data_IF_235713365781
#
_entry.id   IF_235713365781
#
_cell.length_a   1.000
_cell.length_b   1.000
_cell.length_c   1.000
_cell.angle_alpha   90.00
_cell.angle_beta   90.00
_cell.angle_gamma   90.00
#
_symmetry.space_group_name_H-M   'P 1'
#
loop_
_entity.id
_entity.type
_entity.pdbx_description
1 polymer ?
#
# COMPACT_ATOMS: atom_id res chain seq x y z
N UNK A 1 5.44 -23.23 14.70
CA UNK A 1 6.17 -23.26 13.58
C UNK A 1 5.71 -22.02 12.75
N UNK A 2 4.10 -22.16 12.13
CA UNK A 2 3.82 -21.03 11.06
C UNK A 2 3.95 -19.65 11.66
N UNK A 3 3.61 -19.46 12.96
CA UNK A 3 3.35 -18.02 13.14
C UNK A 3 4.73 -17.53 13.03
N UNK A 4 6.27 -18.63 13.35
CA UNK A 4 7.55 -17.99 13.40
C UNK A 4 8.07 -17.81 12.12
N UNK A 5 7.95 -18.83 11.31
CA UNK A 5 8.13 -18.45 10.04
C UNK A 5 7.41 -16.61 9.34
N UNK A 6 6.36 -16.67 9.76
CA UNK A 6 5.86 -15.11 9.52
C UNK A 6 6.36 -14.41 9.93
N UNK A 7 7.25 -14.41 11.06
CA UNK A 7 8.01 -13.62 12.07
C UNK A 7 9.62 -13.05 11.28
N UNK A 8 9.69 -14.46 10.75
CA UNK A 8 11.22 -14.68 10.18
C UNK A 8 11.11 -14.35 8.79
N UNK A 9 10.45 -14.71 8.08
CA UNK A 9 10.20 -14.18 6.39
C UNK A 9 10.18 -12.48 6.64
N UNK A 10 9.19 -11.55 7.51
CA UNK A 10 9.53 -10.53 7.63
C UNK A 10 10.18 -9.78 8.17
N UNK A 11 11.08 -10.29 9.15
CA UNK A 11 12.49 -9.24 9.77
C UNK A 11 13.80 -9.57 8.94
N UNK A 12 13.85 -10.90 7.81
CA UNK A 12 14.91 -11.17 6.96
C UNK A 12 14.75 -11.38 5.56
N UNK A 13 13.64 -11.46 5.46
CA UNK A 13 13.45 -11.62 3.78
C UNK A 13 12.68 -10.40 3.29
N UNK A 14 11.80 -9.88 3.90
CA UNK A 14 11.38 -8.70 3.43
C UNK A 14 12.35 -7.72 2.08
N UNK A 15 13.55 -7.65 2.77
CA UNK A 15 14.42 -7.08 1.18
C UNK A 15 15.10 -8.09 0.26
N UNK A 16 15.00 -9.51 0.24
CA UNK A 16 15.21 -10.22 -0.64
C UNK A 16 13.90 -10.13 -1.33
N UNK A 17 12.43 -10.67 -0.97
CA UNK A 17 11.61 -10.48 -1.60
C UNK A 17 11.60 -9.54 -2.65
N UNK A 18 12.00 -7.68 -2.29
CA UNK A 18 12.00 -6.82 -2.77
C UNK A 18 12.82 -7.00 -4.36
N UNK A 19 14.41 -7.18 -3.48
CA UNK A 19 15.35 -7.27 -4.85
C UNK A 19 14.65 -8.35 -5.97
N UNK A 20 14.01 -9.58 -5.69
CA UNK A 20 13.89 -11.25 -6.65
C UNK A 20 12.92 -10.26 -7.56
N UNK A 21 11.69 -9.36 -6.68
CA UNK A 21 10.31 -8.69 -7.70
C UNK A 21 11.38 -7.32 -8.35
N UNK A 22 11.94 -6.63 -8.36
CA UNK A 22 12.78 -5.90 -9.07
C UNK A 22 13.57 -6.49 -10.07
N UNK A 23 14.02 -7.23 -9.92
CA UNK A 23 15.01 -8.66 -11.02
C UNK A 23 13.79 -9.16 -11.68
N UNK A 24 12.76 -9.19 -11.57
CA UNK A 24 11.79 -9.82 -12.57
C UNK A 24 11.84 -11.61 -12.75
N UNK A 25 12.56 -11.94 -11.33
CA UNK A 25 12.61 -13.49 -11.59
C UNK A 25 10.98 -13.91 -11.41
N UNK A 26 10.07 -13.51 -10.36
CA UNK A 26 9.28 -14.38 -10.75
C UNK A 26 8.83 -14.99 -11.94
N UNK A 27 8.88 -14.21 -13.09
CA UNK A 27 8.23 -14.65 -14.22
C UNK A 27 9.08 -16.21 -14.36
N UNK A 28 10.18 -16.35 -14.19
CA UNK A 28 11.05 -17.57 -14.26
C UNK A 28 10.05 -18.28 -13.69
N UNK A 29 10.27 -18.08 -11.70
CA UNK A 29 9.46 -18.72 -11.14
C UNK A 29 8.16 -19.56 -11.92
N UNK A 30 7.25 -18.47 -12.35
CA UNK A 30 5.53 -19.12 -12.97
C UNK A 30 5.69 -19.73 -14.08
N UNK A 31 7.12 -20.29 -14.91
CA UNK A 31 6.83 -20.94 -16.21
C UNK A 31 7.42 -22.00 -15.64
N UNK A 32 8.09 -21.97 -14.43
CA UNK A 32 8.28 -23.69 -13.49
C UNK A 32 7.10 -23.87 -12.99
N UNK A 33 6.19 -23.52 -12.12
CA UNK A 33 5.26 -23.40 -11.05
C UNK A 33 4.29 -21.91 -11.22
N UNK A 34 3.48 -22.29 -11.87
CA UNK A 34 2.12 -21.19 -11.78
C UNK A 34 1.66 -21.40 -10.73
N UNK A 35 1.58 -20.01 -10.15
CA UNK A 35 1.00 -19.84 -8.84
C UNK A 35 -0.59 -19.47 -8.89
N UNK A 36 -0.92 -19.35 -7.91
CA UNK A 36 -2.51 -19.68 -7.85
C UNK A 36 -3.05 -18.27 -8.21
N UNK A 37 -2.58 -17.60 -7.50
CA UNK A 37 -3.19 -16.13 -7.99
C UNK A 37 -3.63 -15.66 -9.22
N UNK A 38 -2.50 -16.59 -10.25
CA UNK A 38 -2.00 -16.33 -11.65
C UNK A 38 -3.14 -17.61 -11.99
N UNK A 39 -3.32 -18.46 -11.63
CA UNK A 39 -4.30 -19.49 -12.40
C UNK A 39 -5.50 -19.06 -12.12
N UNK A 40 -5.64 -18.30 -11.28
CA UNK A 40 -7.67 -17.63 -10.84
C UNK A 40 -7.72 -16.05 -11.40
N UNK A 41 -6.65 -15.77 -12.02
CA UNK A 41 -6.10 -14.42 -12.78
C UNK A 41 -7.86 -14.19 -12.97
N UNK A 42 -9.16 -14.70 -13.52
CA UNK A 42 -10.09 -13.87 -14.17
C UNK A 42 -11.07 -13.57 -12.75
N UNK A 43 -11.09 -14.50 -12.05
CA UNK A 43 -11.79 -14.22 -10.44
C UNK A 43 -10.86 -13.10 -9.53
N UNK A 44 -9.69 -13.05 -9.38
CA UNK A 44 -9.19 -12.22 -8.67
C UNK A 44 -9.24 -10.70 -9.55
N UNK A 45 -9.21 -10.91 -10.92
CA UNK A 45 -9.57 -9.30 -11.56
C UNK A 45 -10.97 -8.71 -11.30
N UNK A 46 -12.23 -9.51 -11.32
CA UNK A 46 -13.20 -9.35 -11.37
C UNK A 46 -13.59 -9.10 -9.81
N UNK A 47 -12.61 -9.74 -8.87
CA UNK A 47 -12.75 -8.79 -7.46
C UNK A 47 -12.30 -7.55 -7.33
N UNK A 48 -11.08 -7.56 -7.77
CA UNK A 48 -10.43 -6.08 -7.85
C UNK A 48 -11.21 -5.24 -8.89
N UNK A 49 -12.12 -5.19 -9.52
CA UNK A 49 -12.85 -4.49 -10.70
C UNK A 49 -14.48 -4.14 -9.81
N UNK A 50 -14.87 -4.79 -8.59
CA UNK A 50 -15.39 -3.91 -7.51
C UNK A 50 -15.34 -3.00 -6.97
N UNK A 51 -13.85 -2.74 -6.92
CA UNK A 51 -13.41 -0.92 -6.33
C UNK A 51 -13.68 0.14 -7.59
N UNK A 52 -14.35 -0.63 -8.68
CA UNK A 52 -15.29 0.37 -9.11
C UNK A 52 -16.00 1.16 -8.83
N UNK A 53 -17.24 0.58 -7.89
CA UNK A 53 -18.36 0.76 -7.08
C UNK A 53 -18.16 0.76 -5.75
N UNK A 54 -17.34 -0.06 -5.30
CA UNK A 54 -17.18 -0.11 -3.42
C UNK A 54 -15.71 -0.04 -3.39
N UNK A 55 -15.68 0.77 -2.27
CA UNK A 55 -14.46 1.09 -1.66
C UNK A 55 -14.16 0.42 -0.30
N UNK A 56 -13.12 -0.37 -0.80
CA UNK A 56 -12.39 -1.61 -0.12
C UNK A 56 -10.72 -1.57 -0.12
N UNK A 57 -10.32 -1.88 1.07
CA UNK A 57 -8.54 -2.49 0.72
C UNK A 57 -8.46 -3.73 -0.22
N UNK A 58 -7.32 -3.66 -0.40
CA UNK A 58 -6.84 -5.41 -1.47
C UNK A 58 -5.29 -5.08 -0.93
N UNK A 59 -4.64 -6.35 -0.56
CA UNK A 59 -3.68 -6.80 -0.33
C UNK A 59 -2.66 -6.84 -0.70
N UNK A 60 -1.58 -6.26 -1.16
CA UNK A 60 -0.76 -6.36 -2.39
C UNK A 60 0.68 -7.37 -2.16
N UNK A 61 1.12 -8.14 -2.61
CA UNK A 61 2.30 -8.99 -2.80
C UNK A 61 3.52 -7.98 -2.16
N UNK A 62 3.73 -6.80 -1.34
CA UNK A 62 4.68 -6.17 -1.02
C UNK A 62 5.05 -5.87 0.88
N UNK A 63 6.15 -6.36 0.82
CA UNK A 63 6.00 -6.43 2.93
C UNK A 63 5.98 -4.74 3.64
N UNK A 64 4.83 -4.85 4.36
CA UNK A 64 4.95 -3.69 5.13
C UNK A 64 5.85 -3.52 6.15
N UNK A 65 5.59 -2.43 6.52
CA UNK A 65 6.65 -2.26 7.82
C UNK A 65 6.48 -2.80 9.24
N UNK A 66 7.46 -3.39 9.29
CA UNK A 66 7.84 -4.22 10.77
C UNK A 66 7.68 -3.20 12.11
N UNK A 67 7.07 -3.15 12.68
CA UNK A 67 6.48 -2.13 14.07
C UNK A 67 8.22 -2.39 15.17
N UNK A 68 8.59 -3.59 14.74
CA UNK A 68 9.67 -4.08 15.33
C UNK A 68 11.45 -3.43 15.48
N UNK A 69 11.30 -3.26 13.85
CA UNK A 69 12.38 -2.92 13.37
C UNK A 69 11.97 -1.58 12.15
N UNK A 70 12.42 -0.29 12.91
CA UNK A 70 11.50 0.50 11.86
C UNK A 70 12.67 1.03 10.97
N UNK A 71 13.91 0.45 11.18
CA UNK A 71 14.90 1.18 9.89
C UNK A 71 15.05 0.26 8.95
N UNK A 72 14.26 -1.31 8.86
CA UNK A 72 14.92 -2.29 7.77
C UNK A 72 13.41 -1.33 6.43
N UNK A 73 12.65 -0.82 7.04
CA UNK A 73 10.97 -1.29 6.52
C UNK A 73 10.43 -0.33 5.52
N UNK A 74 11.12 0.45 5.15
CA UNK A 74 10.76 1.21 3.22
C UNK A 74 10.85 0.76 2.47
N UNK A 75 11.31 -0.61 1.91
CA UNK A 75 11.54 -1.22 0.46
C UNK A 75 10.30 -1.31 0.28
N UNK A 76 9.20 -1.91 0.66
CA UNK A 76 8.30 -2.20 0.32
C UNK A 76 7.25 -1.15 -0.39
N UNK A 77 7.38 -0.40 0.42
CA UNK A 77 6.58 1.03 0.30
C UNK A 77 7.29 2.14 -1.01
N UNK A 78 8.31 1.65 -0.91
CA UNK A 78 9.60 2.62 -2.07
C UNK A 78 9.54 1.41 -3.24
N UNK A 79 9.25 0.21 -3.49
CA UNK A 79 9.37 -0.50 -4.55
C UNK A 79 7.78 -0.29 -5.27
N UNK A 80 6.81 0.36 -4.31
CA UNK A 80 5.05 0.54 -4.86
C UNK A 80 5.50 1.87 -5.32
N UNK A 81 5.94 3.08 -4.37
CA UNK A 81 6.27 4.20 -5.53
C UNK A 81 7.06 4.22 -6.62
N UNK A 82 8.04 3.38 -6.62
CA UNK A 82 8.34 3.55 -7.91
C UNK A 82 8.18 2.88 -9.01
N UNK A 83 6.96 2.65 -9.22
CA UNK A 83 6.25 1.49 -9.87
C UNK A 83 4.58 2.32 -10.05
N UNK A 84 4.13 2.47 -8.62
CA UNK A 84 2.82 3.13 -8.91
C UNK A 84 2.91 4.70 -9.37
N UNK A 85 1.87 5.18 -10.33
CA UNK A 85 1.93 6.29 -10.72
C UNK A 85 0.27 7.10 -10.62
N UNK A 86 -0.03 7.90 -10.30
CA UNK A 86 -1.69 8.24 -10.24
C UNK A 86 -1.93 8.98 -11.46
N UNK A 87 -3.05 8.42 -11.94
CA UNK A 87 -3.37 8.95 -13.20
C UNK A 87 -4.39 10.26 -13.46
N UNK A 88 -4.60 10.71 -11.92
CA UNK A 88 -4.83 12.58 -12.05
C UNK A 88 -6.65 11.93 -12.17
N UNK A 89 -7.18 11.16 -11.43
CA UNK A 89 -8.49 10.44 -12.36
C UNK A 89 -9.89 11.53 -11.21
N UNK A 90 -9.06 11.93 -10.13
CA UNK A 90 -10.06 12.91 -9.26
C UNK A 90 -10.81 12.02 -7.94
N UNK A 91 -10.60 10.49 -8.30
CA UNK A 91 -12.03 9.98 -7.52
C UNK A 91 -11.52 10.06 -5.91
N UNK A 92 -10.40 9.99 -5.27
CA UNK A 92 -9.87 10.22 -3.91
C UNK A 92 -10.44 11.80 -3.44
N UNK A 93 -10.88 12.78 -4.44
CA UNK A 93 -11.15 14.07 -4.61
C UNK A 93 -13.09 14.11 -3.87
N UNK A 94 -13.10 13.05 -4.52
CA UNK A 94 -14.91 13.26 -4.08
C UNK A 94 -15.74 12.12 -3.28
N UNK A 95 -14.74 11.10 -2.84
CA UNK A 95 -14.82 10.07 -1.81
C UNK A 95 -15.61 10.69 -0.69
N UNK A 96 -16.67 10.41 -0.08
CA UNK A 96 -17.09 10.60 1.34
C UNK A 96 -16.40 9.60 1.80
N UNK A 97 -16.03 9.98 2.81
CA UNK A 97 -15.77 8.67 4.16
C UNK A 97 -14.23 8.60 4.59
N UNK A 98 -13.36 9.12 3.69
CA UNK A 98 -11.68 9.05 4.16
C UNK A 98 -11.65 10.41 4.85
N UNK A 99 -12.58 11.31 4.55
CA UNK A 99 -11.78 12.76 5.27
C UNK A 99 -10.12 12.95 4.91
N UNK A 100 -10.57 14.36 3.84
CA UNK A 100 -9.14 14.27 4.19
C UNK A 100 -8.74 15.66 5.26
N UNK A 101 -8.25 14.52 6.03
CA UNK A 101 -7.26 15.27 7.21
C UNK A 101 -6.18 15.91 7.04
N UNK A 102 -5.97 17.28 7.18
CA UNK A 102 -4.89 18.11 7.13
C UNK A 102 -4.43 18.47 8.86
N UNK A 103 -3.18 18.38 8.94
CA UNK A 103 -2.54 19.12 10.24
C UNK A 103 -2.29 20.62 9.88
N UNK A 104 -2.00 21.18 11.33
CA UNK A 104 -1.17 22.59 10.98
C UNK A 104 0.00 22.90 9.81
N UNK A 105 0.79 21.83 9.43
CA UNK A 105 2.08 21.77 8.80
C UNK A 105 1.48 21.73 7.27
N UNK A 106 0.50 20.41 7.13
CA UNK A 106 -0.17 20.75 6.16
C UNK A 106 -0.94 22.20 5.19
N UNK A 107 -1.59 22.62 6.17
CA UNK A 107 -2.52 23.50 6.05
C UNK A 107 -1.79 25.17 5.75
N UNK A 108 -0.31 24.84 6.52
CA UNK A 108 0.96 26.12 6.30
C UNK A 108 1.69 25.49 4.51
N UNK A 109 1.80 24.88 4.42
CA UNK A 109 2.44 23.99 3.29
C UNK A 109 1.30 24.13 1.47
N UNK A 110 0.09 24.65 2.14
CA UNK A 110 -0.85 24.53 0.99
C UNK A 110 -1.02 25.94 0.79
N UNK A 111 -1.00 26.67 1.55
CA UNK A 111 -0.81 28.28 2.04
C UNK A 111 0.10 29.08 1.25
N UNK A 112 1.21 27.96 1.90
CA UNK A 112 2.20 28.75 0.97
C UNK A 112 2.84 28.54 -0.12
N UNK A 113 1.89 27.58 -0.68
CA UNK A 113 1.86 27.34 -2.46
C UNK A 113 1.22 28.11 -2.90
N UNK A 114 -0.32 28.49 -2.51
CA UNK A 114 -0.85 29.22 -3.19
C UNK A 114 -0.94 30.83 -2.97
N UNK A 115 -0.63 31.14 -2.12
CA UNK A 115 -0.16 32.80 -1.63
C UNK A 115 -1.20 32.87 -0.78
N UNK A 116 -1.77 31.83 0.29
CA UNK A 116 -3.20 32.35 0.82
C UNK A 116 -3.03 32.46 2.10
N UNK A 117 -3.79 33.53 2.61
CA UNK A 117 -3.73 33.43 4.22
C UNK A 117 -4.78 32.28 4.98
N UNK A 118 -4.22 31.63 6.03
CA UNK A 118 -4.65 30.75 6.42
C UNK A 118 -5.90 30.46 6.85
N UNK A 119 -6.49 31.83 7.35
CA UNK A 119 -8.11 32.14 7.85
C UNK A 119 -9.17 31.47 6.16
N UNK A 120 -8.47 32.05 4.94
CA UNK A 120 -9.07 31.56 3.31
C UNK A 120 -9.05 29.99 3.31
N UNK A 121 -8.22 29.25 3.63
CA UNK A 121 -8.16 27.73 3.70
C UNK A 121 -8.80 26.93 4.84
N UNK A 122 -8.87 27.53 5.83
CA UNK A 122 -9.76 27.49 7.22
C UNK A 122 -11.12 27.39 6.91
N UNK A 123 -11.52 28.07 5.95
CA UNK A 123 -13.27 28.48 5.14
C UNK A 123 -13.46 27.22 4.35
N UNK A 124 -12.38 26.54 3.76
CA UNK A 124 -12.41 25.17 3.32
C UNK A 124 -12.63 24.66 3.84
N UNK A 125 -12.17 24.29 5.05
CA UNK A 125 -12.09 22.92 5.82
C UNK A 125 -13.39 22.90 7.01
N UNK A 126 -13.77 21.81 7.29
CA UNK A 126 -14.13 21.61 8.67
C UNK A 126 -13.13 20.94 9.97
N UNK A 127 -12.99 21.73 11.51
CA UNK A 127 -12.69 21.65 12.52
C UNK A 127 -12.98 20.02 13.02
N UNK A 128 -12.00 19.35 13.29
CA UNK A 128 -12.13 18.08 13.69
C UNK A 128 -11.56 18.23 14.98
N UNK A 129 -12.49 18.29 16.06
CA UNK A 129 -11.74 18.53 17.97
C UNK A 129 -11.30 17.20 18.17
N UNK A 130 -11.60 16.22 17.67
CA UNK A 130 -11.74 15.16 18.50
C UNK A 130 -10.12 14.66 17.90
N UNK A 131 -9.80 15.11 16.92
CA UNK A 131 -8.31 14.53 15.98
C UNK A 131 -7.35 15.93 16.04
N UNK A 132 -7.88 16.97 16.42
CA UNK A 132 -6.92 18.15 16.58
C UNK A 132 -6.78 18.53 15.46
N UNK A 133 -7.09 18.75 14.46
CA UNK A 133 -6.98 19.37 12.62
C UNK A 133 -7.89 19.45 12.37
N UNK A 134 -8.06 19.75 10.79
CA UNK A 134 -9.06 20.03 9.78
C UNK A 134 -9.10 19.08 9.16
N UNK A 135 -10.50 19.04 8.77
CA UNK A 135 -10.74 17.82 6.87
C UNK A 135 -11.23 18.75 6.21
N UNK A 136 -10.14 18.65 4.99
CA UNK A 136 -10.89 19.39 3.33
C UNK A 136 -12.53 18.82 3.40
N UNK A 137 -13.18 19.67 3.08
CA UNK A 137 -14.30 19.72 2.81
C UNK A 137 -14.33 19.29 1.41
N UNK A 138 -15.46 18.13 0.87
CA UNK A 138 -15.61 17.26 0.43
C UNK A 138 -17.10 17.80 -0.71
N UNK A 139 -16.76 18.06 -2.10
CA UNK A 139 -15.76 17.45 -2.57
C UNK A 139 -14.83 18.58 -2.52
N UNK A 140 -13.83 18.17 -3.01
CA UNK A 140 -12.36 18.62 -2.76
C UNK A 140 -12.13 19.94 -3.69
N UNK A 141 -12.10 21.31 -3.08
CA UNK A 141 -11.95 22.46 -3.60
C UNK A 141 -10.99 22.76 -4.27
N UNK A 142 -9.78 21.87 -4.44
CA UNK A 142 -8.65 21.95 -5.35
C UNK A 142 -8.41 21.00 -6.21
N UNK A 143 -9.63 20.32 -6.89
CA UNK A 143 -9.82 19.42 -8.00
C UNK A 143 -10.62 20.15 -9.06
N UNK A 144 -10.05 20.05 -10.06
CA UNK A 144 -10.55 20.48 -11.43
C UNK A 144 -10.80 19.05 -12.25
N UNK A 145 -11.43 19.17 -13.33
CA UNK A 145 -12.45 18.00 -13.65
C UNK A 145 -10.84 17.75 -15.15
N UNK A 146 -10.82 19.32 -15.41
CA UNK A 146 -9.87 19.28 -16.74
C UNK A 146 -8.47 19.47 -16.60
N UNK A 147 -8.03 20.52 -15.08
CA UNK A 147 -6.55 20.37 -14.67
C UNK A 147 -6.16 19.04 -13.99
N UNK A 148 -6.89 18.53 -13.04
CA UNK A 148 -6.42 17.52 -11.99
C UNK A 148 -6.47 18.44 -10.58
N UNK A 149 -5.25 17.97 -9.44
CA UNK A 149 -5.55 18.29 -8.43
C UNK A 149 -4.74 19.89 -8.48
N UNK A 150 -5.25 20.97 -8.44
CA UNK A 150 -4.34 22.22 -8.57
C UNK A 150 -3.70 22.52 -7.71
N UNK A 151 -3.77 21.21 -6.22
CA UNK A 151 -2.02 21.52 -5.37
C UNK A 151 -1.63 20.24 -5.00
N UNK A 152 -1.77 19.81 -6.57
CA UNK A 152 -0.49 17.99 -6.45
C UNK A 152 0.98 18.13 -5.99
N UNK A 153 1.57 19.13 -6.33
CA UNK A 153 3.06 19.31 -5.14
C UNK A 153 3.07 19.82 -3.96
N UNK A 154 1.97 20.49 -3.25
CA UNK A 154 1.19 20.29 -1.87
C UNK A 154 0.48 19.73 -1.08
N UNK A 155 -0.10 18.64 -1.78
CA UNK A 155 -0.54 17.83 -1.80
C UNK A 155 -0.38 17.51 0.30
N UNK A 156 -1.68 17.55 0.87
CA UNK A 156 -1.89 17.26 2.42
C UNK A 156 -0.95 15.52 2.19
N UNK A 157 -0.32 14.79 3.46
CA UNK A 157 0.03 14.06 3.85
C UNK A 157 -0.99 12.83 3.47
N UNK A 158 -2.19 12.86 4.06
CA UNK A 158 -3.18 11.84 3.69
C UNK A 158 -3.08 11.60 1.90
N UNK A 159 -3.48 13.10 1.19
CA UNK A 159 -3.18 12.92 -0.40
C UNK A 159 -1.57 12.22 -1.19
N UNK A 160 -0.80 12.34 -0.53
CA UNK A 160 0.92 11.95 -0.90
C UNK A 160 0.75 10.11 -0.43
N UNK A 161 0.26 10.07 0.47
CA UNK A 161 0.33 8.58 0.55
C UNK A 161 -0.80 7.57 0.08
N UNK A 162 -1.88 8.01 -0.07
CA UNK A 162 -2.77 7.70 -1.15
C UNK A 162 -2.64 7.03 -2.31
N UNK A 163 -2.49 6.07 -2.70
CA UNK A 163 -3.78 4.52 -2.85
C UNK A 163 -3.26 3.72 -1.35
N UNK A 164 -2.12 4.13 -0.78
CA UNK A 164 -1.05 2.56 0.02
C UNK A 164 -1.65 3.35 1.71
N UNK A 165 -2.24 2.23 2.02
CA UNK A 165 -3.14 1.84 2.97
C UNK A 165 -2.13 1.03 4.33
N UNK A 166 -2.06 0.97 5.47
CA UNK A 166 -1.89 0.07 6.33
C UNK A 166 -2.09 -1.34 6.25
N UNK A 167 -1.50 -2.71 6.55
CA UNK A 167 -1.59 -3.84 6.62
C UNK A 167 -2.99 -4.00 7.31
N UNK A 168 -3.63 -4.48 6.17
CA UNK A 168 -5.08 -5.68 6.66
C UNK A 168 -4.54 -6.52 7.87
N UNK A 169 -6.13 -6.84 8.56
CA UNK A 169 -5.98 -7.46 9.86
C UNK A 169 -5.65 -9.09 9.23
N UNK A 170 -5.97 -9.69 8.29
CA UNK A 170 -5.89 -10.74 7.84
C UNK A 170 -4.16 -10.82 7.06
N UNK A 171 -3.74 -9.59 6.45
CA UNK A 171 -2.33 -10.15 6.15
C UNK A 171 -1.33 -8.63 6.92
N UNK A 172 -1.17 -9.31 8.19
CA UNK A 172 -0.67 -7.72 9.03
C UNK A 172 0.61 -7.50 8.56
N UNK A 173 1.24 -8.30 7.46
CA UNK A 173 3.11 -8.14 7.12
C UNK A 173 2.99 -7.52 5.57
N UNK A 174 1.58 -7.59 4.92
CA UNK A 174 1.51 -7.04 3.50
C UNK A 174 1.26 -6.04 3.74
N UNK A 175 1.91 -4.87 2.37
CA UNK A 175 1.11 -3.91 2.27
C UNK A 175 -0.67 -3.92 1.80
N UNK A 176 -1.29 -2.56 2.16
CA UNK A 176 -2.30 -2.35 0.97
C UNK A 176 -2.86 -0.84 0.53
N UNK A 177 -3.77 -1.43 -0.50
CA UNK A 177 -4.42 -0.24 -0.97
C UNK A 177 -5.54 -0.06 -1.40
N UNK A 178 -6.33 1.10 -1.78
CA UNK A 178 -7.58 1.17 -1.59
C UNK A 178 -8.08 1.00 -2.98
N UNK A 179 -8.97 -0.12 -3.34
CA UNK A 179 -9.49 -0.63 -4.74
C UNK A 179 -10.08 0.43 -5.38
N UNK A 180 -10.61 1.72 -4.67
CA UNK A 180 -11.57 2.65 -5.22
C UNK A 180 -10.49 3.47 -6.44
N UNK A 181 -8.80 3.72 -6.12
CA UNK A 181 -8.36 3.77 -6.77
C UNK A 181 -8.16 3.24 -8.54
N UNK A 182 -8.28 3.71 -9.42
CA UNK A 182 -8.10 3.10 -10.58
C UNK A 182 -6.77 2.66 -10.62
N UNK A 183 -5.89 3.21 -10.71
CA UNK A 183 -4.47 3.23 -10.55
C UNK A 183 -3.54 1.90 -9.59
N UNK A 184 -4.45 2.32 -8.63
CA UNK A 184 -4.24 0.71 -7.75
C UNK A 184 -4.42 -0.56 -8.14
N UNK A 185 -5.82 -0.94 -8.59
CA UNK A 185 -6.37 -1.95 -9.08
C UNK A 185 -5.40 -2.41 -10.49
N UNK A 186 -5.10 -1.37 -11.25
CA UNK A 186 -4.20 -1.90 -12.07
C UNK A 186 -2.77 -2.29 -11.68
N UNK A 187 -2.00 -1.39 -10.95
CA UNK A 187 -0.69 -2.35 -10.37
C UNK A 187 -1.17 -3.51 -9.41
N UNK A 188 -2.49 -3.54 -8.45
CA UNK A 188 -2.44 -5.07 -8.34
C UNK A 188 -2.55 -5.86 -9.00
N UNK A 189 -3.33 -5.95 -10.50
CA UNK A 189 -3.43 -6.99 -11.64
C UNK A 189 -2.09 -7.29 -12.34
N UNK A 190 -1.17 -6.01 -12.43
CA UNK A 190 0.09 -6.33 -12.83
C UNK A 190 1.24 -6.89 -11.94
N UNK A 191 0.71 -6.68 -10.54
CA UNK A 191 1.57 -7.91 -9.59
C UNK A 191 1.48 -9.04 -9.11
N UNK A 192 0.07 -9.76 -9.46
CA UNK A 192 -0.55 -10.75 -9.64
C UNK A 192 0.25 -12.01 -9.26
N UNK A 193 2.00 -12.04 -10.34
CA UNK A 193 2.38 -12.92 -10.12
C UNK A 193 3.01 -13.00 -8.90
N UNK A 194 3.76 -12.15 -8.23
CA UNK A 194 5.03 -11.49 -7.59
C UNK A 194 4.10 -12.04 -6.12
N UNK A 195 3.24 -13.01 -6.04
CA UNK A 195 2.41 -13.76 -4.73
C UNK A 195 3.73 -15.12 -4.86
N UNK A 196 4.14 -15.97 -5.96
CA UNK A 196 4.65 -16.70 -5.82
C UNK A 196 6.32 -16.56 -5.69
N UNK A 197 6.95 -14.99 -4.90
CA UNK A 197 8.13 -14.91 -4.63
C UNK A 197 8.04 -15.22 -2.89
N UNK A 198 6.87 -14.40 -2.17
CA UNK A 198 6.11 -14.38 -1.26
C UNK A 198 5.92 -16.14 -0.72
N UNK A 199 5.31 -16.89 -1.47
CA UNK A 199 5.26 -18.44 -0.87
C UNK A 199 6.54 -19.16 -1.24
N UNK A 200 7.71 -18.35 -2.17
CA UNK A 200 8.88 -19.31 -2.05
C UNK A 200 9.40 -18.55 -1.09
N UNK A 201 9.82 -17.70 -0.48
CA UNK A 201 10.48 -16.92 0.62
C UNK A 201 10.24 -17.95 1.70
N UNK A 202 8.90 -18.41 1.89
CA UNK A 202 7.96 -18.92 2.86
C UNK A 202 8.06 -20.17 3.23
N UNK A 203 8.58 -21.00 2.13
CA UNK A 203 8.31 -22.20 2.17
C UNK A 203 10.00 -22.79 2.18
N UNK A 204 10.63 -21.82 2.19
CA UNK A 204 12.50 -22.02 2.51
C UNK A 204 12.87 -22.14 3.91
N UNK A 205 11.88 -20.68 4.29
CA UNK A 205 12.07 -20.63 6.33
C UNK A 205 11.84 -21.66 6.57
N UNK A 206 10.19 -21.89 6.43
CA UNK A 206 9.69 -23.24 7.35
C UNK A 206 10.70 -24.80 7.12
N UNK A 207 11.52 -24.81 5.98
CA UNK A 207 12.40 -26.36 5.65
C UNK A 207 13.48 -25.75 6.62
N UNK A 208 14.10 -24.32 7.07
CA UNK A 208 15.27 -24.52 8.12
C UNK A 208 14.62 -24.58 9.59
N UNK A 209 13.69 -24.29 9.43
CA UNK A 209 13.20 -24.31 11.55
C UNK A 209 12.68 -25.93 10.97
N UNK A 210 12.67 -26.86 10.49
CA UNK A 210 12.29 -28.24 10.29
C UNK A 210 13.52 -28.44 11.08
N UNK A 211 14.58 -28.25 9.76
CA UNK A 211 16.03 -28.95 10.40
C UNK A 211 16.44 -28.29 11.06
N UNK A 212 16.24 -27.26 12.22
CA UNK A 212 17.00 -26.94 13.12
C UNK A 212 15.88 -27.63 14.43
N UNK A 213 14.81 -27.59 14.14
CA UNK A 213 13.99 -28.62 15.14
C UNK A 213 14.38 -30.29 15.24
N UNK A 214 14.61 -30.38 13.94
CA UNK A 214 15.07 -32.18 14.09
C UNK A 214 16.52 -32.01 15.12
N UNK A 215 17.74 -31.16 14.64
CA UNK A 215 18.77 -31.28 15.16
C UNK A 215 18.74 -30.81 16.92
N UNK A 216 17.86 -30.53 17.39
CA UNK A 216 17.68 -30.02 18.47
C UNK A 216 16.51 -31.36 19.20
N UNK A 217 16.15 -32.21 18.52
CA UNK A 217 15.38 -33.16 19.50
C UNK A 217 16.04 -34.52 18.96
N UNK A 218 16.85 -34.89 17.61
CA UNK A 218 17.91 -35.73 18.20
C UNK A 218 19.28 -35.86 18.70
N UNK A 219 19.68 -34.90 19.24
CA UNK A 219 20.46 -34.78 20.62
C UNK A 219 19.99 -35.30 21.91
N UNK A 220 19.05 -36.21 21.78
CA UNK A 220 18.86 -36.70 22.75
C UNK A 220 19.17 -38.08 23.10
#
# INVERSE_FOLDING_TARGET
MLAEAKRLCHASCAEGCVEVKRAGLHLKLLEMRPHWSVLKREEQERTIDRGETEPFDIAIPLPAKDRRDPAGTSRGADLFWERFRCTGCGRCCYTPGAGLYVDREDMERICRHLGWPMKRLEALCSRERELGGWAIRQPCPFYDSEEGCTIYPARPKTCTLYPLHPPLREMPYHLAVDAFCPAARCFVKETLGWWIVCETNWARILKVLEEVAYEIDGEG
#
